data_IF_646039545452
#
_entry.id   IF_646039545452
#
_cell.length_a   1.000
_cell.length_b   1.000
_cell.length_c   1.000
_cell.angle_alpha   90.00
_cell.angle_beta   90.00
_cell.angle_gamma   90.00
#
_symmetry.space_group_name_H-M   'P 1'
#
loop_
_entity.id
_entity.type
_entity.pdbx_description
1 polymer ?
#
# COMPACT_ATOMS: atom_id res chain seq x y z
N UNK A 1 3.77 -2.52 9.19
CA UNK A 1 3.86 -3.92 7.79
C UNK A 1 3.03 -4.97 7.97
N UNK A 2 2.99 -5.34 7.01
CA UNK A 2 2.03 -6.66 6.66
C UNK A 2 2.90 -7.70 5.24
N UNK A 3 3.28 -8.75 5.82
CA UNK A 3 3.53 -9.60 4.76
C UNK A 3 3.69 -11.01 4.67
N UNK A 4 3.59 -11.59 3.29
CA UNK A 4 3.26 -13.00 3.24
C UNK A 4 4.53 -13.29 2.67
N UNK A 5 5.62 -13.61 3.23
CA UNK A 5 6.73 -14.01 2.62
C UNK A 5 6.73 -14.84 0.88
N UNK A 6 7.67 -14.26 -0.03
CA UNK A 6 7.59 -14.84 -1.10
C UNK A 6 6.41 -14.66 -1.91
N UNK A 7 5.17 -13.72 -1.20
CA UNK A 7 3.94 -13.10 -2.14
C UNK A 7 4.24 -12.13 -2.41
N UNK A 8 3.98 -11.15 -1.41
CA UNK A 8 3.40 -9.65 -1.59
C UNK A 8 3.39 -9.30 0.08
N UNK A 9 4.44 -8.29 0.25
CA UNK A 9 4.47 -7.04 1.65
C UNK A 9 3.58 -5.86 1.11
N UNK A 10 2.94 -5.16 2.26
CA UNK A 10 2.80 -3.68 1.91
C UNK A 10 3.51 -3.21 3.33
N UNK A 11 3.68 -1.93 2.86
CA UNK A 11 4.50 -1.10 3.92
C UNK A 11 3.53 -0.01 3.99
N UNK A 12 3.51 0.83 5.57
CA UNK A 12 2.88 1.87 5.41
C UNK A 12 4.29 3.01 5.86
N UNK A 13 4.35 3.97 5.07
CA UNK A 13 5.31 4.73 5.58
C UNK A 13 4.85 6.27 5.79
N UNK A 14 6.05 7.13 6.46
CA UNK A 14 5.34 8.45 6.54
C UNK A 14 6.83 9.22 7.08
N UNK A 15 6.46 10.20 6.64
CA UNK A 15 8.02 11.38 7.07
C UNK A 15 7.15 12.35 8.27
N UNK A 16 8.60 12.66 9.05
CA UNK A 16 8.07 13.72 10.22
C UNK A 16 8.24 15.20 9.02
N UNK A 17 9.03 15.11 8.00
CA UNK A 17 9.14 16.49 7.38
C UNK A 17 8.30 16.42 6.38
N UNK A 18 7.51 17.26 6.00
CA UNK A 18 6.70 17.21 4.96
C UNK A 18 6.89 18.00 3.64
N UNK A 19 8.62 18.09 3.68
CA UNK A 19 9.53 18.68 2.07
C UNK A 19 9.97 17.04 2.01
N UNK A 20 9.57 15.74 2.87
CA UNK A 20 10.17 14.65 2.02
C UNK A 20 9.21 13.89 1.79
N UNK A 21 9.14 12.96 -0.02
CA UNK A 21 8.35 12.05 0.40
C UNK A 21 8.55 10.67 0.97
N UNK A 22 8.06 9.86 1.70
CA UNK A 22 8.40 9.07 1.98
C UNK A 22 8.42 7.82 1.20
N UNK A 23 7.36 7.56 0.42
CA UNK A 23 7.11 6.89 -0.77
C UNK A 23 8.98 6.79 -2.00
N UNK A 24 8.98 7.75 -2.32
CA UNK A 24 9.88 7.84 -2.73
C UNK A 24 11.12 7.87 -2.15
N UNK A 25 11.54 8.28 -1.21
CA UNK A 25 12.50 7.55 -0.22
C UNK A 25 12.87 6.25 -0.05
N UNK A 26 11.95 5.66 0.19
CA UNK A 26 12.14 4.24 -0.40
C UNK A 26 11.94 3.23 -1.63
N UNK A 27 11.51 4.24 -2.53
CA UNK A 27 11.61 3.62 -4.13
C UNK A 27 13.24 3.88 -4.37
N UNK A 28 13.61 5.01 -4.40
CA UNK A 28 14.89 5.28 -5.08
C UNK A 28 14.87 6.13 -6.48
N UNK A 29 16.31 6.97 -6.77
CA UNK A 29 16.34 7.14 -7.93
C UNK A 29 16.33 6.21 -9.07
N UNK A 30 15.48 6.19 -9.52
CA UNK A 30 14.41 5.45 -10.76
C UNK A 30 14.30 3.65 -10.32
N UNK A 31 13.97 3.35 -8.91
CA UNK A 31 13.67 2.12 -8.26
C UNK A 31 14.96 1.38 -7.87
N UNK A 32 16.24 2.10 -7.75
CA UNK A 32 17.34 1.26 -7.55
C UNK A 32 17.31 0.41 -5.98
N UNK A 33 17.00 1.76 -4.99
CA UNK A 33 16.66 0.83 -3.88
C UNK A 33 15.76 -0.68 -3.53
N UNK A 34 14.54 -0.16 -4.16
CA UNK A 34 13.56 -0.91 -4.12
C UNK A 34 13.74 -2.68 -4.92
N UNK A 35 14.65 -2.76 -6.20
CA UNK A 35 14.97 -3.19 -7.19
C UNK A 35 16.29 -4.03 -6.43
N UNK A 36 17.13 -3.78 -5.28
CA UNK A 36 18.08 -4.38 -5.19
C UNK A 36 17.41 -5.42 -3.74
N UNK A 37 16.26 -4.54 -2.92
CA UNK A 37 15.49 -5.04 -1.77
C UNK A 37 14.68 -6.46 -3.06
N UNK A 38 14.50 -6.52 -3.97
CA UNK A 38 13.34 -7.71 -4.47
C UNK A 38 14.09 -8.52 -4.89
N UNK A 39 15.22 -8.04 -5.40
CA UNK A 39 16.63 -9.21 -6.04
C UNK A 39 16.71 -10.43 -4.69
N UNK A 40 16.44 -9.82 -3.71
CA UNK A 40 16.31 -10.23 -2.44
C UNK A 40 15.63 -11.28 -1.86
N UNK A 41 14.52 -11.28 -2.35
CA UNK A 41 12.92 -11.88 -1.80
C UNK A 41 12.44 -12.58 -2.84
N UNK A 42 13.13 -12.94 -4.24
CA UNK A 42 12.68 -13.98 -4.70
C UNK A 42 11.65 -13.94 -5.35
N UNK A 43 11.42 -12.40 -5.99
CA UNK A 43 10.08 -12.34 -6.59
C UNK A 43 8.56 -11.77 -5.40
N UNK A 44 8.89 -11.58 -4.74
CA UNK A 44 7.69 -11.13 -3.24
C UNK A 44 7.34 -9.75 -4.38
N UNK A 45 6.11 -9.19 -4.33
CA UNK A 45 5.85 -7.75 -4.54
C UNK A 45 6.07 -7.23 -3.13
N UNK A 46 6.22 -6.05 -3.50
CA UNK A 46 6.46 -4.92 -2.51
C UNK A 46 6.00 -3.46 -3.01
N UNK A 47 4.72 -3.47 -1.88
CA UNK A 47 3.96 -2.11 -2.04
C UNK A 47 3.99 -0.76 -1.22
N UNK A 48 4.61 0.54 -1.25
CA UNK A 48 4.98 1.21 -0.14
C UNK A 48 3.18 1.80 -0.27
N UNK A 49 2.78 2.10 0.86
CA UNK A 49 1.80 3.13 1.39
C UNK A 49 1.71 4.46 2.19
N UNK A 50 1.83 5.49 1.88
CA UNK A 50 1.99 6.85 1.96
C UNK A 50 0.94 7.18 3.37
N UNK A 51 1.55 7.08 4.92
CA UNK A 51 0.64 7.68 5.57
C UNK A 51 0.80 8.80 5.64
N UNK A 52 -0.18 9.74 5.56
CA UNK A 52 -0.42 11.44 5.99
C UNK A 52 -1.61 11.91 7.11
N UNK A 53 -1.83 10.92 7.88
CA UNK A 53 -3.14 11.21 8.75
C UNK A 53 -4.17 10.86 8.69
N UNK A 54 -4.61 10.95 7.00
CA UNK A 54 -5.64 10.79 6.57
C UNK A 54 -5.92 9.27 6.51
N UNK A 55 -6.32 8.64 7.08
CA UNK A 55 -7.19 6.96 7.34
C UNK A 55 -7.78 6.29 6.49
N UNK A 56 -8.55 7.27 5.55
CA UNK A 56 -9.52 7.04 4.49
C UNK A 56 -8.38 6.86 3.45
N UNK A 57 -7.46 7.66 3.51
CA UNK A 57 -6.65 7.82 1.74
C UNK A 57 -5.82 6.71 2.00
N UNK A 58 -5.38 6.37 3.09
CA UNK A 58 -4.37 5.28 3.50
C UNK A 58 -4.95 4.05 3.24
N UNK A 59 -6.24 3.60 3.63
CA UNK A 59 -6.94 2.40 3.30
C UNK A 59 -7.60 2.04 1.88
N UNK A 60 -7.42 3.61 0.96
CA UNK A 60 -7.54 3.32 -0.11
C UNK A 60 -6.48 3.20 -1.08
N UNK A 61 -5.40 3.71 -0.23
CA UNK A 61 -4.27 2.78 -0.94
C UNK A 61 -3.53 1.98 -0.98
N UNK A 62 -4.13 1.04 0.34
CA UNK A 62 -3.62 -0.04 0.44
C UNK A 62 -4.71 -1.18 -0.53
N UNK A 63 -5.59 -0.57 -0.74
CA UNK A 63 -6.07 -1.42 -1.63
C UNK A 63 -5.74 -1.91 -3.32
N UNK A 64 -5.31 -0.75 -3.40
CA UNK A 64 -4.58 -0.76 -4.63
C UNK A 64 -4.36 -2.42 -4.87
N UNK A 65 -4.44 -2.74 -6.70
CA UNK A 65 -4.85 -2.05 -7.64
C UNK A 65 -6.52 -1.77 -7.73
N UNK A 66 -7.26 -2.36 -6.84
CA UNK A 66 -8.67 -1.88 -6.76
C UNK A 66 -9.22 -0.22 -6.42
N UNK A 67 -10.24 -0.23 -7.34
CA UNK A 67 -11.03 1.32 -7.28
C UNK A 67 -12.05 1.17 -6.07
N UNK A 68 -12.09 1.69 -5.20
CA UNK A 68 -12.56 1.88 -4.15
C UNK A 68 -13.86 3.19 -4.20
N UNK A 69 -15.10 2.86 -3.83
CA UNK A 69 -15.82 4.33 -4.23
C UNK A 69 -16.38 4.97 -2.88
N UNK A 70 -16.50 4.03 -1.56
CA UNK A 70 -16.67 4.69 -0.48
C UNK A 70 -16.12 3.83 0.98
N UNK A 71 -15.47 4.84 1.76
CA UNK A 71 -14.85 3.75 3.25
C UNK A 71 -15.35 5.11 4.39
N UNK A 72 -16.16 3.45 5.11
CA UNK A 72 -17.29 4.39 6.40
C UNK A 72 -15.90 3.76 7.42
N UNK A 73 -15.50 4.57 8.45
CA UNK A 73 -14.60 3.88 9.65
C UNK A 73 -15.50 3.87 10.44
N UNK A 74 -15.51 2.90 11.39
CA UNK A 74 -16.02 2.56 12.67
C UNK A 74 -15.50 1.95 13.31
N UNK A 75 -14.99 2.60 14.79
CA UNK A 75 -13.26 2.20 16.02
C UNK A 75 -12.75 2.05 15.13
N UNK A 76 -12.36 0.41 15.19
CA UNK A 76 -11.30 -0.52 14.54
C UNK A 76 -11.23 -1.22 13.10
N UNK A 77 -12.63 -1.09 12.98
CA UNK A 77 -13.03 -1.64 11.28
C UNK A 77 -13.34 -0.11 10.80
N UNK A 78 -12.95 -1.00 8.89
CA UNK A 78 -13.89 -0.42 7.69
C UNK A 78 -14.34 -0.87 7.15
N UNK A 79 -15.94 -0.07 6.46
CA UNK A 79 -16.61 -0.88 5.89
C UNK A 79 -16.16 -0.05 4.62
N UNK A 80 -15.76 -0.96 3.39
CA UNK A 80 -15.50 -0.70 2.24
C UNK A 80 -16.45 -0.75 0.81
N UNK A 81 -17.05 -0.21 0.10
CA UNK A 81 -17.85 -0.07 -0.96
C UNK A 81 -17.14 0.23 -2.13
N UNK A 82 -17.27 -1.01 -3.10
CA UNK A 82 -17.04 -0.70 -3.97
C UNK A 82 -17.47 -1.69 -5.32
N UNK A 83 -17.21 -1.25 -6.87
CA UNK A 83 -18.57 -1.68 -7.88
C UNK A 83 -18.01 -3.63 -7.98
N UNK A 84 -18.95 -4.76 -8.30
CA UNK A 84 -18.42 -5.76 -7.68
C UNK A 84 -17.29 -6.34 -9.03
N UNK A 85 -17.28 -5.35 -10.23
CA UNK A 85 -15.57 -5.80 -10.89
C UNK A 85 -14.48 -5.62 -10.05
N UNK A 86 -14.78 -5.20 -8.95
CA UNK A 86 -12.88 -4.57 -8.13
C UNK A 86 -12.91 -5.55 -7.08
N UNK A 87 -13.71 -5.79 -7.15
CA UNK A 87 -13.94 -7.44 -6.22
C UNK A 87 -12.82 -8.56 -5.93
N UNK A 88 -12.19 -9.22 -7.28
CA UNK A 88 -10.98 -10.26 -7.30
C UNK A 88 -9.76 -9.42 -7.51
N UNK A 89 -9.72 -8.16 -7.56
CA UNK A 89 -8.51 -6.94 -7.23
C UNK A 89 -8.61 -6.81 -6.05
N UNK A 90 -9.42 -6.34 -4.86
CA UNK A 90 -9.37 -5.67 -3.71
C UNK A 90 -9.30 -7.12 -2.94
N UNK A 91 -9.94 -8.08 -2.98
CA UNK A 91 -9.38 -9.24 -2.15
C UNK A 91 -8.03 -10.13 -2.69
N UNK A 92 -7.98 -9.83 -3.84
CA UNK A 92 -6.21 -11.05 -4.29
C UNK A 92 -6.75 -12.13 -4.16
N UNK A 93 -5.48 -12.83 -4.82
CA UNK A 93 -5.79 -14.17 -4.78
C UNK A 93 -5.37 -14.75 -3.60
#
# INVERSE_FOLDING_TARGET
MARIPGLKTKIVVSSTDEKIDPVGVMVGSKGDRINTVLSLLDGEKIDFVENNGDSKQMIKNCLKPAHVDTIEIKDKKAIVTMDESQKPLAIGK
#
